data_IF_048471712298
#
_entry.id   IF_048471712298
#
_cell.length_a   1.000
_cell.length_b   1.000
_cell.length_c   1.000
_cell.angle_alpha   90.00
_cell.angle_beta   90.00
_cell.angle_gamma   90.00
#
_symmetry.space_group_name_H-M   'P 1'
#
loop_
_entity.id
_entity.type
_entity.pdbx_description
1 polymer ?
#
# COMPACT_ATOMS: atom_id res chain seq x y z
N UNK A 1 0.59 0.66 -10.25
CA UNK A 1 -1.16 0.64 -10.46
C UNK A 1 -1.44 0.33 -9.78
N UNK A 2 -2.33 0.93 -9.00
CA UNK A 2 -3.15 0.81 -7.63
C UNK A 2 -3.79 -0.07 -6.87
N UNK A 3 -3.75 -0.45 -5.97
CA UNK A 3 -5.36 -1.59 -5.34
C UNK A 3 -5.13 -1.32 -3.84
N UNK A 4 -6.50 -2.08 -3.74
CA UNK A 4 -6.83 -2.08 -2.29
C UNK A 4 -7.58 -3.04 -2.27
N UNK A 5 -7.18 -4.22 -1.31
CA UNK A 5 -7.84 -5.61 -0.44
C UNK A 5 -7.40 -5.51 0.95
N UNK A 6 -8.36 -7.02 1.14
CA UNK A 6 -7.74 -7.59 2.31
C UNK A 6 -6.79 -8.95 2.07
N UNK A 7 -5.81 -8.93 3.44
CA UNK A 7 -4.57 -9.61 2.97
C UNK A 7 -5.67 -11.17 3.70
N UNK A 8 -5.14 -12.05 2.69
CA UNK A 8 -5.90 -13.50 2.93
C UNK A 8 -5.10 -14.78 2.90
N UNK A 9 -4.04 -14.23 2.70
CA UNK A 9 -2.48 -15.35 3.11
C UNK A 9 -1.56 -14.75 3.21
N UNK A 10 -0.52 -14.81 3.85
CA UNK A 10 1.06 -14.39 3.94
C UNK A 10 1.73 -15.81 4.27
N UNK A 11 3.32 -15.52 3.60
CA UNK A 11 4.57 -15.93 4.35
C UNK A 11 5.35 -15.69 5.74
N UNK A 12 5.84 -17.02 6.19
CA UNK A 12 6.27 -17.21 7.19
C UNK A 12 7.25 -15.74 7.67
N UNK A 13 7.50 -15.12 6.56
CA UNK A 13 8.56 -14.32 6.80
C UNK A 13 8.24 -12.62 7.02
N UNK A 14 7.06 -12.80 6.47
CA UNK A 14 6.03 -11.64 6.78
C UNK A 14 6.12 -10.79 7.99
N UNK A 15 6.03 -9.36 8.14
CA UNK A 15 6.18 -9.16 9.84
C UNK A 15 5.69 -8.26 9.70
N UNK A 16 5.24 -7.38 9.31
CA UNK A 16 3.93 -5.89 9.31
C UNK A 16 2.77 -5.94 8.86
N UNK A 17 2.19 -7.30 8.18
CA UNK A 17 0.88 -7.25 7.48
C UNK A 17 0.67 -9.26 8.14
N UNK A 18 -1.01 -8.99 8.62
CA UNK A 18 -1.62 -10.07 9.17
C UNK A 18 -2.80 -10.36 8.20
N UNK A 19 -2.96 -11.19 8.17
CA UNK A 19 -4.30 -12.08 7.61
C UNK A 19 -5.74 -10.96 8.14
N UNK A 20 -6.48 -10.59 7.16
CA UNK A 20 -7.79 -9.57 7.74
C UNK A 20 -7.64 -8.38 7.59
N UNK A 21 -5.77 -8.12 7.74
CA UNK A 21 -5.64 -6.93 7.34
C UNK A 21 -6.64 -6.03 5.98
N UNK A 22 -6.81 -4.76 6.02
CA UNK A 22 -7.07 -3.90 5.03
C UNK A 22 -5.94 -3.09 4.35
N UNK A 23 -5.41 -3.02 3.56
CA UNK A 23 -4.11 -2.66 2.71
C UNK A 23 -4.90 -1.91 1.55
N UNK A 24 -3.82 -1.14 1.21
CA UNK A 24 -3.11 -0.14 -0.11
C UNK A 24 -1.69 -0.47 -0.84
N UNK A 25 -1.60 0.00 -2.34
CA UNK A 25 -0.21 -0.45 -2.65
C UNK A 25 0.16 -0.10 -4.28
N UNK A 26 0.92 -0.27 -4.78
CA UNK A 26 1.31 0.40 -6.36
C UNK A 26 1.72 -0.61 -6.33
N UNK A 27 1.60 -1.62 -7.27
CA UNK A 27 1.91 -3.14 -7.96
C UNK A 27 3.04 -2.67 -9.25
N UNK A 28 2.91 -1.56 -9.75
CA UNK A 28 3.80 -1.29 -10.55
C UNK A 28 3.11 -1.44 -11.91
N UNK A 29 3.27 -1.93 -13.05
CA UNK A 29 2.37 -2.07 -14.53
C UNK A 29 2.10 -3.42 -14.20
N UNK A 30 0.88 -3.94 -14.55
CA UNK A 30 0.31 -5.53 -15.00
C UNK A 30 -0.03 -6.07 -13.86
N UNK A 31 -0.52 -5.25 -12.68
CA UNK A 31 -0.71 -6.39 -11.55
C UNK A 31 -1.72 -5.69 -10.76
N UNK A 32 -2.57 -5.22 -10.94
CA UNK A 32 -3.99 -4.54 -10.13
C UNK A 32 -5.20 -4.73 -10.57
N UNK A 33 -5.24 -5.37 -11.42
CA UNK A 33 -6.48 -5.96 -12.09
C UNK A 33 -7.00 -6.87 -12.05
N UNK A 34 -6.96 -7.91 -11.12
CA UNK A 34 -7.13 -9.51 -10.29
C UNK A 34 -7.98 -9.58 -8.99
N UNK A 35 -8.29 -10.58 -9.01
CA UNK A 35 -9.54 -10.93 -7.80
C UNK A 35 -8.19 -11.09 -6.64
N UNK A 36 -6.99 -11.29 -7.03
CA UNK A 36 -5.61 -11.87 -6.36
C UNK A 36 -4.45 -11.33 -7.16
N UNK A 37 -3.68 -10.50 -5.72
CA UNK A 37 -2.02 -9.83 -6.15
C UNK A 37 -1.64 -10.84 -4.97
N UNK A 38 0.08 -11.32 -5.56
CA UNK A 38 1.08 -11.09 -4.75
C UNK A 38 2.35 -10.23 -5.13
N UNK A 39 2.88 -10.29 -3.77
CA UNK A 39 3.47 -8.74 -3.47
C UNK A 39 4.16 -9.01 -2.28
N UNK A 40 5.46 -8.18 -2.33
CA UNK A 40 6.32 -7.76 -0.72
C UNK A 40 5.66 -7.14 -0.23
N UNK A 41 5.61 -7.52 0.80
CA UNK A 41 4.49 -6.45 2.58
C UNK A 41 5.70 -5.18 2.25
N UNK A 42 6.57 -4.38 1.34
CA UNK A 42 7.09 -3.57 1.37
C UNK A 42 6.23 -2.79 0.54
N UNK A 43 5.48 -3.25 -0.33
CA UNK A 43 4.64 -2.72 -1.51
C UNK A 43 3.46 -2.58 -0.85
N UNK A 44 2.80 -2.33 0.64
CA UNK A 44 1.55 -2.47 0.67
C UNK A 44 1.53 -1.45 2.09
N UNK A 45 0.97 -0.50 2.55
CA UNK A 45 0.31 -0.10 3.52
C UNK A 45 -1.37 -1.00 4.13
N UNK A 46 -1.20 0.04 5.65
CA UNK A 46 -2.90 -0.74 6.26
C UNK A 46 -3.68 0.89 5.36
N UNK A 47 -4.75 0.24 5.25
CA UNK A 47 -5.82 1.23 4.46
C UNK A 47 -6.06 2.22 5.66
N UNK A 48 -6.12 3.29 5.59
CA UNK A 48 -7.20 4.22 6.56
C UNK A 48 -8.46 3.68 6.27
N UNK A 49 -8.71 4.12 8.05
CA UNK A 49 -10.24 3.26 8.44
C UNK A 49 -11.09 4.17 7.87
N UNK A 50 -11.13 5.51 7.58
CA UNK A 50 -11.85 6.46 7.38
C UNK A 50 -12.10 6.71 5.04
N UNK A 51 -11.58 5.66 4.66
CA UNK A 51 -11.83 5.68 3.24
C UNK A 51 -12.42 4.33 3.15
N UNK A 52 -13.12 4.46 1.70
CA UNK A 52 -13.66 2.96 1.47
C UNK A 52 -12.26 2.32 0.13
N UNK A 53 -12.59 1.12 -0.13
CA UNK A 53 -11.57 0.21 -0.98
C UNK A 53 -11.12 0.95 -2.28
N UNK A 54 -12.40 1.78 -3.01
CA UNK A 54 -11.91 2.35 -4.17
C UNK A 54 -11.14 3.57 -3.79
N UNK A 55 -11.64 4.33 -2.64
CA UNK A 55 -10.96 5.61 -2.59
C UNK A 55 -9.74 5.61 -2.01
N UNK A 56 -8.78 4.24 -1.73
CA UNK A 56 -7.87 4.12 -0.87
C UNK A 56 -7.02 3.90 -2.17
N UNK A 57 -7.39 2.80 -2.79
CA UNK A 57 -6.96 2.83 -4.43
C UNK A 57 -6.56 3.81 -5.47
N UNK A 58 -7.49 4.80 -5.67
CA UNK A 58 -7.16 6.05 -6.31
C UNK A 58 -6.22 7.05 -5.68
N UNK A 59 -5.80 6.85 -4.47
CA UNK A 59 -5.32 7.93 -3.94
C UNK A 59 -3.47 7.33 -3.50
N UNK A 60 -3.57 5.79 -3.53
CA UNK A 60 -2.28 4.47 -3.73
C UNK A 60 -1.24 5.79 -4.09
N UNK A 61 -0.84 5.70 -5.12
CA UNK A 61 0.16 6.53 -6.17
C UNK A 61 0.20 8.11 -5.57
N UNK A 62 -0.68 8.34 -5.51
CA UNK A 62 -0.51 10.26 -4.79
C UNK A 62 0.01 10.30 -3.28
N UNK A 63 -0.08 9.55 -2.26
CA UNK A 63 0.77 9.18 -1.28
C UNK A 63 1.96 9.00 -1.32
N UNK A 64 2.15 7.68 -1.89
CA UNK A 64 3.81 7.18 -2.04
C UNK A 64 4.50 8.06 -2.67
N UNK A 65 3.93 9.17 -3.43
CA UNK A 65 5.07 10.22 -4.43
C UNK A 65 4.75 11.13 -3.13
N UNK A 66 4.04 11.51 -2.49
CA UNK A 66 4.15 12.82 -1.42
C UNK A 66 4.88 12.35 -0.31
N UNK A 67 5.04 10.99 0.04
CA UNK A 67 6.10 10.02 1.02
C UNK A 67 7.33 10.31 0.74
N UNK A 68 7.77 10.14 -1.09
CA UNK A 68 8.80 10.56 -1.06
C UNK A 68 9.52 11.87 -1.37
N UNK A 69 8.64 12.44 -1.49
CA UNK A 69 8.75 13.85 -1.89
C UNK A 69 8.46 14.71 -0.57
N UNK A 70 8.39 14.27 0.65
CA UNK A 70 8.57 14.72 1.98
C UNK A 70 9.35 14.51 2.95
N UNK A 71 9.81 13.28 3.05
CA UNK A 71 10.48 12.38 3.49
C UNK A 71 11.72 11.81 3.60
N UNK A 72 11.81 11.88 1.71
CA UNK A 72 13.20 11.06 1.08
C UNK A 72 13.81 11.56 0.56
N UNK A 73 13.23 12.75 -0.35
CA UNK A 73 14.25 14.18 -0.89
C UNK A 73 14.03 15.52 0.05
N UNK A 74 13.06 15.70 0.35
CA UNK A 74 12.44 16.64 1.11
C UNK A 74 13.25 16.63 2.46
N UNK A 75 14.67 16.45 2.86
CA UNK A 75 15.15 16.21 4.23
C UNK A 75 14.57 17.32 5.11
N UNK A 76 13.39 16.56 5.57
CA UNK A 76 12.43 18.01 7.06
C UNK A 76 13.17 17.31 7.90
N UNK A 77 14.60 18.22 8.47
CA UNK A 77 15.34 17.69 9.99
C UNK A 77 13.85 18.03 10.61
N UNK A 78 13.06 16.97 11.47
CA UNK A 78 12.58 17.98 12.59
C UNK A 78 13.54 18.03 13.66
N UNK A 79 12.88 19.58 14.26
CA UNK A 79 13.35 19.76 15.45
C UNK A 79 12.88 19.64 16.31
#
# INVERSE_FOLDING_TARGET
MDCSGIVVDIHSSVKRLKIDDAIYGNMGYGNAFAEYIHGDESLFALKPTNLSFTEAAAVSLAVETADVAFFEQGKSHEI
#
